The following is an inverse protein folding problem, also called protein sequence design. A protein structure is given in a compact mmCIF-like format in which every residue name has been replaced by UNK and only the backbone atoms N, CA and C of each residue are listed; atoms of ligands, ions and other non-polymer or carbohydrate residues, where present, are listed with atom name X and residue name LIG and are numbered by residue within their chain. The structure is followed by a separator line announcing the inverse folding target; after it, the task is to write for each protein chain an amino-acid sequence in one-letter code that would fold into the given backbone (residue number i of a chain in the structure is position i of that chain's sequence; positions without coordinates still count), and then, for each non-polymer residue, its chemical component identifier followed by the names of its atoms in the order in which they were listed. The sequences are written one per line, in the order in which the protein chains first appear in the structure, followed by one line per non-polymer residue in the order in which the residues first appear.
data_IF_147326859863
#
_entry.id   IF_147326859863
#
_cell.length_a   1.000
_cell.length_b   1.000
_cell.length_c   1.000
_cell.angle_alpha   90.00
_cell.angle_beta   90.00
_cell.angle_gamma   90.00
#
_symmetry.space_group_name_H-M   'P 1'
#
loop_
_entity.id
_entity.type
_entity.pdbx_description
1 polymer ?
#
# COMPACT_ATOMS: atom_id res chain seq x y z
N UNK A 1 -38.68 2.32 22.45
CA UNK A 1 -37.97 1.61 21.46
C UNK A 1 -39.10 2.86 20.61
N UNK A 2 -37.85 3.72 19.65
CA UNK A 2 -38.16 4.43 18.77
C UNK A 2 -37.50 4.18 17.55
N UNK A 3 -39.04 4.40 16.15
CA UNK A 3 -38.51 3.94 14.73
C UNK A 3 -38.41 5.43 14.42
N UNK A 4 -37.43 5.75 13.42
CA UNK A 4 -37.05 7.24 13.05
C UNK A 4 -36.93 6.62 11.57
N UNK A 5 -37.15 6.83 10.16
CA UNK A 5 -36.32 6.71 8.77
C UNK A 5 -35.09 6.03 8.89
N UNK A 6 -35.58 4.58 8.50
CA UNK A 6 -34.42 3.33 8.66
C UNK A 6 -33.34 3.52 10.10
N UNK A 7 -33.53 3.78 10.98
CA UNK A 7 -33.37 4.09 12.01
C UNK A 7 -34.50 3.04 13.98
N UNK A 8 -33.18 2.48 13.92
CA UNK A 8 -34.13 1.78 15.80
C UNK A 8 -33.83 2.38 16.36
N UNK A 9 -34.16 3.00 17.63
CA UNK A 9 -33.53 3.22 18.50
C UNK A 9 -34.21 2.46 20.31
N UNK A 10 -33.10 1.29 20.62
CA UNK A 10 -33.37 0.67 21.96
C UNK A 10 -32.98 1.54 23.17
N UNK A 11 -33.06 1.21 24.40
CA UNK A 11 -33.11 1.46 25.34
C UNK A 11 -31.62 1.20 26.23
N UNK A 12 -30.83 0.65 25.23
CA UNK A 12 -29.72 -0.18 26.08
C UNK A 12 -28.98 -1.01 24.66
N UNK A 13 -27.79 -1.57 25.12
CA UNK A 13 -27.11 -2.33 24.16
C UNK A 13 -27.43 -3.84 23.95
N UNK A 14 -28.18 -4.25 25.11
CA UNK A 14 -28.56 -5.41 25.39
C UNK A 14 -29.41 -5.71 24.59
N UNK A 15 -30.39 -4.72 24.65
CA UNK A 15 -32.11 -4.61 23.43
C UNK A 15 -31.42 -4.38 22.30
N UNK A 16 -30.43 -3.27 21.77
CA UNK A 16 -29.71 -3.56 20.58
C UNK A 16 -29.34 -4.91 19.77
N UNK A 17 -29.01 -6.00 20.25
CA UNK A 17 -28.37 -7.16 20.01
C UNK A 17 -29.87 -7.79 19.75
N UNK A 18 -30.86 -7.82 20.21
CA UNK A 18 -32.13 -8.38 20.07
C UNK A 18 -32.77 -7.91 19.33
N UNK A 19 -32.93 -6.89 18.94
CA UNK A 19 -33.44 -6.10 17.75
C UNK A 19 -32.46 -6.22 16.55
N UNK A 20 -31.45 -6.10 16.37
CA UNK A 20 -30.19 -6.88 15.47
C UNK A 20 -30.90 -8.34 15.32
N UNK A 21 -30.97 -9.00 16.26
CA UNK A 21 -31.07 -10.46 15.91
C UNK A 21 -32.52 -10.99 14.95
N UNK A 22 -33.78 -10.11 15.31
CA UNK A 22 -35.25 -9.65 15.25
C UNK A 22 -35.29 -8.87 13.63
N UNK A 23 -34.33 -8.32 13.34
CA UNK A 23 -34.17 -7.82 11.84
C UNK A 23 -33.58 -8.54 10.99
N UNK A 24 -32.26 -9.23 11.45
CA UNK A 24 -31.83 -10.48 10.61
C UNK A 24 -33.37 -11.88 9.81
N UNK A 25 -33.56 -11.95 11.24
CA UNK A 25 -34.86 -13.06 10.92
C UNK A 25 -36.05 -12.70 10.38
N UNK A 26 -36.11 -10.96 10.08
CA UNK A 26 -37.36 -10.59 9.73
C UNK A 26 -36.82 -9.94 8.30
N UNK A 27 -35.73 -10.11 7.50
CA UNK A 27 -35.03 -9.65 6.25
C UNK A 27 -35.51 -7.93 6.69
N UNK A 28 -35.04 -7.36 7.71
CA UNK A 28 -35.42 -6.21 7.61
C UNK A 28 -33.86 -5.26 8.00
N UNK A 29 -33.15 -4.21 6.38
CA UNK A 29 -32.05 -3.47 6.75
C UNK A 29 -32.26 -1.86 7.34
N UNK A 30 -32.05 -2.10 8.52
CA UNK A 30 -32.10 -0.80 9.77
C UNK A 30 -30.92 -1.03 9.89
N UNK A 31 -30.72 0.68 10.46
CA UNK A 31 -29.63 0.83 11.51
C UNK A 31 -29.97 0.85 12.88
N UNK A 32 -28.93 0.70 13.83
CA UNK A 32 -29.18 0.09 15.17
C UNK A 32 -28.69 1.58 16.19
N UNK A 33 -29.21 2.07 16.93
CA UNK A 33 -28.60 3.08 17.99
C UNK A 33 -29.25 3.13 19.21
N UNK A 34 -28.15 3.03 19.93
CA UNK A 34 -28.31 3.29 21.78
C UNK A 34 -29.13 4.94 22.14
N UNK A 35 -29.88 4.73 23.16
CA UNK A 35 -30.78 6.24 23.26
C UNK A 35 -30.10 7.14 23.79
N UNK A 36 -28.43 6.98 24.24
CA UNK A 36 -27.92 7.91 24.95
C UNK A 36 -26.72 7.76 23.55
N UNK A 37 -26.87 7.10 22.66
CA UNK A 37 -25.95 7.81 21.13
C UNK A 37 -24.55 7.07 21.47
N UNK A 38 -24.32 6.11 22.60
CA UNK A 38 -23.01 5.68 22.65
C UNK A 38 -22.72 4.15 21.74
N UNK A 39 -23.87 4.09 21.27
CA UNK A 39 -23.79 3.14 19.96
C UNK A 39 -24.32 2.91 19.01
N UNK A 40 -24.34 3.09 17.93
CA UNK A 40 -24.30 3.31 16.65
C UNK A 40 -24.46 2.08 15.62
N UNK A 41 -25.03 1.33 14.81
CA UNK A 41 -24.53 0.49 13.77
C UNK A 41 -25.25 1.17 12.54
N UNK A 42 -24.79 0.59 11.92
CA UNK A 42 -25.71 1.12 10.32
C UNK A 42 -24.80 -0.10 9.20
N UNK A 43 -25.93 -0.90 8.92
CA UNK A 43 -25.52 -2.06 7.87
C UNK A 43 -25.08 -1.60 6.55
N UNK A 44 -24.45 -1.86 5.41
CA UNK A 44 -24.33 -1.90 4.38
C UNK A 44 -24.79 -2.73 3.61
N UNK A 45 -24.90 -4.32 3.18
CA UNK A 45 -25.47 -4.63 2.92
C UNK A 45 -26.26 -5.78 3.54
N UNK A 46 -25.89 -5.78 4.35
CA UNK A 46 -26.71 -6.77 5.15
C UNK A 46 -26.36 -6.68 6.82
N UNK A 47 -27.15 -6.83 7.58
CA UNK A 47 -27.07 -6.94 9.29
C UNK A 47 -25.79 -8.20 9.16
N UNK A 48 -24.56 -7.48 10.04
CA UNK A 48 -23.52 -8.80 10.59
C UNK A 48 -23.80 -8.40 12.06
N UNK A 49 -24.22 -9.13 12.80
CA UNK A 49 -24.08 -10.22 14.58
C UNK A 49 -23.26 -10.05 14.92
N UNK A 50 -21.77 -10.45 14.02
CA UNK A 50 -20.78 -10.29 15.11
C UNK A 50 -19.76 -8.67 15.43
N UNK A 51 -20.64 -7.96 13.82
CA UNK A 51 -19.71 -6.78 13.86
C UNK A 51 -21.16 -5.44 14.88
N UNK A 52 -21.87 -6.24 15.01
CA UNK A 52 -22.95 -5.30 15.79
C UNK A 52 -22.67 -5.17 17.54
N UNK A 53 -21.97 -6.97 17.39
CA UNK A 53 -21.98 -7.25 18.72
C UNK A 53 -20.70 -6.76 19.09
N UNK A 54 -20.03 -6.08 17.72
CA UNK A 54 -18.27 -5.40 18.47
C UNK A 54 -18.57 -4.03 18.45
N UNK A 55 -19.36 -3.80 18.05
CA UNK A 55 -19.89 -1.99 18.05
C UNK A 55 -20.32 -1.73 19.53
N UNK A 56 -21.26 -2.68 20.16
CA UNK A 56 -21.98 -2.86 21.26
C UNK A 56 -20.48 -3.19 22.60
N UNK A 57 -19.70 -4.03 22.26
CA UNK A 57 -18.61 -4.10 23.56
C UNK A 57 -17.30 -3.21 23.30
N UNK A 58 -17.23 -2.85 22.46
CA UNK A 58 -16.50 -1.22 22.20
C UNK A 58 -17.35 -0.45 22.62
N UNK A 59 -18.40 -0.33 22.69
CA UNK A 59 -19.48 1.27 23.17
C UNK A 59 -19.34 0.70 25.36
N UNK A 60 -19.26 -0.47 25.61
CA UNK A 60 -18.94 -0.94 26.86
C UNK A 60 -17.84 -0.57 27.56
N UNK A 61 -16.76 -0.01 26.89
CA UNK A 61 -15.56 -0.30 27.39
C UNK A 61 -15.41 1.42 27.99
N UNK A 62 -14.67 1.25 29.03
CA UNK A 62 -13.98 2.27 30.08
C UNK A 62 -13.95 3.25 28.62
N UNK A 63 -14.12 5.23 29.61
CA UNK A 63 -13.16 5.82 28.37
C UNK A 63 -13.49 5.99 27.12
N UNK A 64 -14.80 5.32 26.72
CA UNK A 64 -15.88 5.68 25.29
C UNK A 64 -16.62 6.22 25.55
N UNK A 65 -16.43 7.33 24.65
CA UNK A 65 -17.97 8.47 25.25
C UNK A 65 -18.80 7.67 23.55
N UNK A 66 -18.27 7.04 22.50
CA UNK A 66 -19.39 6.53 21.31
C UNK A 66 -18.39 5.48 20.38
N UNK A 67 -19.11 4.24 20.61
CA UNK A 67 -18.56 3.19 19.24
C UNK A 67 -19.73 3.39 18.19
N UNK A 68 -19.22 3.50 16.87
CA UNK A 68 -19.75 3.85 15.72
C UNK A 68 -19.47 2.77 14.36
N UNK A 69 -20.32 2.00 14.04
CA UNK A 69 -19.65 1.55 12.88
C UNK A 69 -20.92 1.87 11.49
N UNK A 70 -19.96 2.17 10.25
CA UNK A 70 -20.32 2.53 9.25
C UNK A 70 -19.55 2.66 8.12
N UNK A 71 -19.78 2.39 6.88
CA UNK A 71 -19.04 2.94 5.81
C UNK A 71 -17.50 2.15 6.10
N UNK A 72 -17.67 0.72 6.39
CA UNK A 72 -16.35 -0.44 6.16
C UNK A 72 -15.42 -0.46 7.21
N UNK A 73 -16.07 0.80 8.54
CA UNK A 73 -15.03 0.75 9.70
C UNK A 73 -15.88 1.19 10.90
N UNK A 74 -14.70 0.99 12.03
CA UNK A 74 -15.12 1.21 13.16
C UNK A 74 -14.73 2.20 14.04
N UNK A 75 -15.94 3.15 14.43
CA UNK A 75 -14.98 4.89 14.95
C UNK A 75 -15.01 4.80 16.10
N UNK A 76 -14.32 4.82 17.30
CA UNK A 76 -13.96 5.37 18.65
C UNK A 76 -13.80 6.41 19.03
N UNK A 77 -15.32 7.28 19.56
CA UNK A 77 -14.77 8.65 20.28
C UNK A 77 -14.49 8.10 21.76
N UNK A 78 -13.06 8.76 22.53
CA UNK A 78 -12.76 8.72 23.40
C UNK A 78 -12.97 9.82 24.61
N UNK A 79 -13.04 9.82 25.45
CA UNK A 79 -13.64 10.90 26.43
C UNK A 79 -12.39 10.81 26.97
N UNK A 80 -10.70 10.10 27.03
CA UNK A 80 -9.77 10.56 27.31
C UNK A 80 -8.77 10.81 26.87
N UNK A 81 -7.48 11.52 26.72
CA UNK A 81 -6.69 12.46 25.78
C UNK A 81 -5.67 10.86 25.28
N UNK A 82 -5.50 11.36 24.04
CA UNK A 82 -4.38 10.30 22.98
C UNK A 82 -3.23 9.56 23.91
N UNK A 83 -2.80 10.52 24.68
CA UNK A 83 -1.50 9.34 25.27
C UNK A 83 -1.87 9.12 26.55
N UNK A 84 -3.18 8.78 27.16
CA UNK A 84 -3.37 7.98 28.70
C UNK A 84 -2.86 6.63 28.05
N UNK A 85 -3.12 6.03 29.45
CA UNK A 85 -3.40 4.87 29.47
C UNK A 85 -4.63 4.24 29.39
N UNK A 86 -5.54 4.85 29.27
CA UNK A 86 -6.70 4.74 29.11
C UNK A 86 -7.33 4.63 27.45
N UNK A 87 -6.76 5.32 26.86
CA UNK A 87 -7.14 5.30 24.95
C UNK A 87 -6.26 4.15 24.15
N UNK A 88 -4.74 3.62 25.16
CA UNK A 88 -3.81 2.84 24.93
C UNK A 88 -4.34 1.15 24.99
N UNK A 89 -5.07 1.08 26.33
CA UNK A 89 -5.92 0.33 26.88
C UNK A 89 -6.86 -0.43 25.62
N UNK A 90 -7.92 0.67 25.26
CA UNK A 90 -8.92 0.69 24.09
C UNK A 90 -8.60 0.25 23.11
N UNK A 91 -7.06 0.76 22.32
CA UNK A 91 -6.33 0.12 21.23
C UNK A 91 -5.92 -0.92 21.55
N UNK A 92 -5.39 -1.82 22.50
CA UNK A 92 -5.02 -2.95 22.92
C UNK A 92 -5.86 -4.03 22.42
N UNK A 93 -7.17 -3.60 23.45
CA UNK A 93 -8.48 -4.39 23.60
C UNK A 93 -8.91 -4.61 22.13
N UNK A 94 -8.72 -3.49 20.65
CA UNK A 94 -9.11 -3.81 19.37
C UNK A 94 -7.95 -4.77 18.98
N UNK A 95 -6.65 -4.80 19.07
CA UNK A 95 -5.78 -5.13 18.48
C UNK A 95 -5.77 -6.95 19.11
N UNK A 96 -5.90 -6.89 20.32
CA UNK A 96 -5.98 -8.32 20.56
C UNK A 96 -7.69 -9.49 20.34
N UNK A 97 -8.41 -8.67 19.81
CA UNK A 97 -9.84 -9.37 19.14
C UNK A 97 -9.91 -9.99 17.75
N UNK A 98 -10.40 -11.38 17.93
CA UNK A 98 -10.34 -11.95 16.37
C UNK A 98 -11.59 -11.17 15.55
N UNK A 99 -11.07 -10.67 14.42
CA UNK A 99 -12.33 -9.55 13.94
C UNK A 99 -13.28 -10.42 13.22
N UNK A 100 -14.53 -9.90 13.49
CA UNK A 100 -15.82 -10.03 12.42
C UNK A 100 -15.52 -10.71 11.60
N UNK A 101 -16.17 -12.35 11.87
CA UNK A 101 -16.07 -13.04 10.79
C UNK A 101 -14.61 -13.79 10.29
N UNK A 102 -14.01 -13.24 11.03
CA UNK A 102 -12.08 -13.44 10.33
C UNK A 102 -11.85 -12.82 9.46
N UNK A 103 -12.96 -11.79 9.49
CA UNK A 103 -12.49 -10.67 7.79
C UNK A 103 -11.73 -9.24 8.49
N UNK A 104 -10.93 -8.83 7.72
CA UNK A 104 -10.25 -7.51 8.17
C UNK A 104 -10.94 -6.29 8.48
N UNK A 105 -11.50 -6.33 9.57
CA UNK A 105 -11.67 -4.52 9.87
C UNK A 105 -11.19 -3.40 10.33
N UNK A 106 -11.40 -1.95 9.58
CA UNK A 106 -10.62 -1.15 9.84
C UNK A 106 -11.26 -0.71 11.17
N UNK A 107 -10.64 -0.03 12.30
CA UNK A 107 -10.85 0.92 12.99
C UNK A 107 -9.93 2.46 13.16
N UNK A 108 -10.56 3.15 13.69
CA UNK A 108 -10.32 4.66 13.96
C UNK A 108 -10.73 4.63 16.03
N UNK A 109 -9.73 5.62 16.10
CA UNK A 109 -10.00 6.00 17.59
C UNK A 109 -9.63 7.81 17.55
N UNK A 110 -10.35 8.08 17.79
CA UNK A 110 -10.37 9.94 17.93
C UNK A 110 -10.52 9.76 19.75
N UNK A 111 -9.36 11.00 20.07
CA UNK A 111 -9.78 11.96 21.56
C UNK A 111 -10.83 12.96 21.39
N UNK A 112 -11.19 13.34 22.48
CA UNK A 112 -12.05 14.60 22.92
C UNK A 112 -11.52 15.85 21.78
N UNK A 113 -12.29 16.38 21.12
CA UNK A 113 -12.36 17.32 20.09
C UNK A 113 -12.09 17.02 18.68
N UNK A 114 -11.56 15.83 18.43
CA UNK A 114 -11.12 15.21 17.27
C UNK A 114 -9.36 15.72 17.10
N UNK A 115 -9.26 16.23 18.46
CA UNK A 115 -7.55 16.51 18.28
C UNK A 115 -6.39 15.60 17.36
N UNK A 116 -6.56 14.20 17.27
CA UNK A 116 -6.28 13.31 16.77
C UNK A 116 -6.79 11.91 16.52
N UNK A 117 -6.50 11.11 15.55
CA UNK A 117 -7.06 10.24 15.06
C UNK A 117 -5.88 9.44 15.48
N UNK A 118 -6.20 8.28 15.69
CA UNK A 118 -5.31 6.91 15.38
C UNK A 118 -6.12 5.68 14.61
N UNK A 119 -5.77 4.97 13.45
CA UNK A 119 -6.00 4.11 12.77
C UNK A 119 -5.62 2.64 13.05
N UNK A 120 -6.36 1.74 12.95
CA UNK A 120 -5.57 0.25 13.02
C UNK A 120 -6.43 -0.60 12.45
N UNK A 121 -6.58 -2.04 12.83
CA UNK A 121 -7.08 -3.14 12.29
C UNK A 121 -7.09 -3.54 13.31
N UNK A 122 -8.84 -4.19 13.80
CA UNK A 122 -9.32 -5.12 14.53
C UNK A 122 -8.13 -6.27 14.81
N UNK A 123 -7.92 -7.11 16.02
CA UNK A 123 -6.97 -8.01 15.76
C UNK A 123 -5.59 -7.73 14.95
N UNK A 124 -4.71 -6.75 14.70
CA UNK A 124 -4.23 -6.73 13.54
C UNK A 124 -4.24 -7.21 12.34
N UNK A 125 -5.20 -8.08 11.83
CA UNK A 125 -5.64 -8.74 10.84
C UNK A 125 -5.49 -7.83 9.51
N UNK A 126 -4.69 -7.42 8.80
CA UNK A 126 -4.50 -6.57 7.64
C UNK A 126 -5.14 -7.65 6.54
N UNK A 127 -5.98 -6.89 5.43
CA UNK A 127 -6.79 -7.37 4.25
C UNK A 127 -5.45 -7.88 3.23
N UNK A 128 -5.56 -8.94 2.74
CA UNK A 128 -4.45 -9.60 2.13
C UNK A 128 -4.07 -8.59 1.22
N UNK A 129 -4.69 -8.05 0.36
CA UNK A 129 -4.13 -6.27 -0.06
C UNK A 129 -3.02 -5.99 0.39
N UNK A 130 -3.46 -5.90 1.40
CA UNK A 130 -1.73 -4.86 2.15
C UNK A 130 -1.03 -5.61 2.47
N UNK A 131 -0.98 -6.92 2.80
CA UNK A 131 0.16 -8.15 2.84
C UNK A 131 1.26 -7.87 1.42
N UNK A 132 2.61 -7.06 1.94
CA UNK A 132 3.13 -7.70 0.56
C UNK A 132 3.51 -9.26 0.05
N UNK A 133 3.37 -9.14 -1.60
CA UNK A 133 3.15 -10.49 -2.15
C UNK A 133 4.17 -10.52 -3.22
N UNK A 134 5.00 -11.50 -3.51
CA UNK A 134 6.07 -11.21 -4.19
C UNK A 134 5.32 -10.83 -5.76
N UNK A 135 6.17 -10.12 -6.66
CA UNK A 135 5.36 -10.04 -8.01
C UNK A 135 4.49 -10.76 -8.90
N UNK A 136 3.27 -10.84 -9.22
CA UNK A 136 2.80 -11.66 -9.72
C UNK A 136 3.49 -11.91 -11.34
N UNK A 137 3.55 -13.38 -11.67
CA UNK A 137 3.84 -13.85 -12.82
C UNK A 137 2.60 -14.09 -13.03
N UNK A 138 2.50 -13.77 -14.66
CA UNK A 138 1.64 -13.88 -16.22
C UNK A 138 1.21 -15.44 -15.62
N UNK A 139 0.16 -15.85 -16.37
CA UNK A 139 -0.37 -17.37 -16.33
C UNK A 139 0.58 -17.96 -17.59
N UNK A 140 1.17 -19.36 -16.85
CA UNK A 140 1.96 -20.27 -18.05
C UNK A 140 3.27 -19.69 -17.63
N UNK A 141 3.76 -18.73 -16.62
CA UNK A 141 5.00 -18.73 -16.92
C UNK A 141 6.00 -19.25 -15.62
N UNK A 142 6.79 -19.89 -15.83
CA UNK A 142 7.48 -20.56 -14.59
C UNK A 142 8.55 -19.26 -14.18
N UNK A 143 8.57 -19.48 -12.65
CA UNK A 143 9.60 -18.72 -12.11
C UNK A 143 11.09 -19.21 -11.99
N UNK A 144 12.03 -18.43 -12.31
CA UNK A 144 13.60 -18.97 -12.58
C UNK A 144 13.69 -19.61 -11.11
N UNK A 145 14.72 -20.69 -10.86
CA UNK A 145 14.68 -21.65 -9.77
C UNK A 145 15.45 -20.71 -8.72
N UNK A 146 14.87 -20.50 -7.71
CA UNK A 146 15.23 -19.97 -6.25
C UNK A 146 16.50 -20.56 -5.40
N UNK A 147 17.47 -19.85 -5.28
CA UNK A 147 18.83 -20.19 -4.61
C UNK A 147 19.18 -19.29 -3.62
N UNK A 148 19.08 -19.38 -2.46
CA UNK A 148 19.15 -18.42 -1.42
C UNK A 148 20.88 -18.09 -1.33
N UNK A 149 20.97 -18.95 -1.59
CA UNK A 149 22.75 -19.19 -0.96
C UNK A 149 23.93 -18.56 -2.53
N UNK A 150 23.16 -18.07 -3.52
CA UNK A 150 23.76 -16.85 -4.80
C UNK A 150 24.63 -15.85 -4.57
N UNK A 151 25.42 -15.89 -4.89
CA UNK A 151 26.02 -14.64 -4.90
C UNK A 151 25.58 -13.59 -5.61
N UNK A 152 25.75 -12.22 -5.33
CA UNK A 152 24.61 -11.19 -6.22
C UNK A 152 25.67 -10.67 -7.28
N UNK A 153 24.71 -10.57 -8.32
CA UNK A 153 25.77 -10.00 -9.54
C UNK A 153 26.49 -8.17 -8.84
N UNK A 154 27.63 -8.12 -10.03
CA UNK A 154 28.28 -7.40 -9.71
C UNK A 154 28.00 -6.30 -10.88
N UNK A 155 28.65 -5.01 -11.43
CA UNK A 155 28.07 -3.99 -12.12
C UNK A 155 28.54 -4.75 -13.28
N UNK A 156 29.52 -5.01 -13.40
CA UNK A 156 30.17 -5.61 -14.56
C UNK A 156 29.60 -6.91 -14.70
N UNK A 157 28.71 -7.15 -14.24
CA UNK A 157 28.14 -8.99 -14.95
C UNK A 157 26.45 -8.64 -15.32
N UNK A 158 26.17 -7.57 -15.49
CA UNK A 158 25.19 -6.70 -15.86
C UNK A 158 25.20 -6.30 -16.98
N UNK A 159 24.52 -5.87 -17.97
CA UNK A 159 24.28 -4.46 -18.94
C UNK A 159 22.61 -4.58 -18.40
N UNK A 160 22.72 -2.58 -18.43
CA UNK A 160 21.61 -2.15 -18.04
C UNK A 160 21.33 -1.10 -19.12
N UNK A 161 19.91 -1.41 -19.22
CA UNK A 161 19.01 -0.62 -20.50
C UNK A 161 17.95 0.06 -19.95
N UNK A 162 17.38 1.01 -20.55
CA UNK A 162 15.68 1.28 -20.42
C UNK A 162 14.89 1.01 -21.24
N UNK A 163 14.07 1.05 -21.14
CA UNK A 163 12.60 1.30 -21.55
C UNK A 163 12.16 2.53 -22.05
N UNK A 164 11.36 2.47 -23.22
CA UNK A 164 11.04 4.17 -23.97
C UNK A 164 10.32 4.40 -22.84
N UNK A 165 10.15 5.48 -22.13
CA UNK A 165 9.35 6.63 -21.36
C UNK A 165 7.38 6.34 -22.08
N UNK A 166 7.10 6.09 -20.80
CA UNK A 166 5.56 6.30 -20.97
C UNK A 166 4.64 6.38 -20.30
N UNK A 167 2.91 7.21 -20.42
CA UNK A 167 2.22 7.72 -20.04
C UNK A 167 0.81 6.98 -20.12
N UNK A 168 0.48 6.93 -18.90
CA UNK A 168 -1.34 6.38 -19.00
C UNK A 168 -2.01 7.07 -17.69
N UNK A 169 -2.85 7.26 -17.95
CA UNK A 169 -3.98 7.76 -15.96
C UNK A 169 -3.23 9.07 -15.42
N UNK A 170 -2.85 10.11 -16.12
CA UNK A 170 -1.70 10.94 -15.00
C UNK A 170 -0.96 10.62 -14.34
N UNK A 171 -0.23 9.31 -15.20
CA UNK A 171 1.08 8.82 -14.48
C UNK A 171 2.49 8.70 -15.61
N UNK A 172 3.16 8.22 -15.32
CA UNK A 172 4.54 8.40 -16.66
C UNK A 172 5.04 7.33 -15.66
N UNK A 173 6.07 6.26 -16.43
CA UNK A 173 6.13 5.13 -16.31
C UNK A 173 7.95 4.79 -17.03
N UNK A 174 8.54 4.32 -16.50
CA UNK A 174 9.87 4.17 -17.29
C UNK A 174 10.46 2.59 -16.13
N UNK A 175 11.38 2.10 -17.22
CA UNK A 175 11.84 0.64 -16.78
C UNK A 175 12.95 0.56 -16.69
N UNK A 176 13.99 0.18 -15.82
CA UNK A 176 14.90 -0.39 -15.75
C UNK A 176 15.39 -1.81 -16.02
N UNK A 177 16.39 -2.01 -17.33
CA UNK A 177 16.40 -3.66 -17.18
C UNK A 177 18.19 -3.89 -16.35
N UNK A 178 18.10 -5.19 -16.19
CA UNK A 178 19.59 -5.45 -16.29
C UNK A 178 19.97 -7.09 -16.73
N UNK A 179 20.55 -7.27 -17.97
CA UNK A 179 21.01 -8.42 -18.31
C UNK A 179 22.11 -9.11 -17.71
N UNK A 180 21.76 -10.30 -17.37
CA UNK A 180 23.18 -10.84 -17.12
C UNK A 180 23.83 -11.38 -18.24
N UNK A 181 25.37 -10.67 -18.56
CA UNK A 181 26.22 -10.85 -19.52
C UNK A 181 27.39 -11.71 -19.39
N UNK A 182 27.08 -12.01 -17.76
CA UNK A 182 28.29 -13.30 -17.26
C UNK A 182 28.20 -15.11 -17.86
N UNK A 183 28.84 -15.96 -17.80
CA UNK A 183 28.37 -16.96 -18.14
C UNK A 183 27.85 -17.60 -16.75
N UNK A 184 27.77 -16.94 -15.53
CA UNK A 184 27.23 -17.88 -14.45
C UNK A 184 26.33 -16.76 -13.79
N UNK A 185 25.00 -17.80 -13.23
CA UNK A 185 23.88 -17.03 -12.72
C UNK A 185 24.18 -15.98 -11.53
N UNK A 186 23.72 -15.08 -11.24
CA UNK A 186 24.04 -14.59 -9.96
C UNK A 186 22.69 -13.77 -9.17
N UNK A 187 22.71 -13.03 -8.50
CA UNK A 187 21.21 -12.88 -7.90
C UNK A 187 21.11 -11.20 -7.63
N UNK A 188 20.09 -10.71 -8.07
CA UNK A 188 19.88 -9.39 -7.76
C UNK A 188 18.52 -8.88 -6.47
N UNK A 189 18.43 -8.59 -5.87
CA UNK A 189 17.51 -8.34 -4.21
C UNK A 189 17.21 -6.73 -4.11
N UNK A 190 15.61 -6.79 -4.66
CA UNK A 190 15.31 -5.08 -3.13
C UNK A 190 15.39 -4.73 -4.64
N UNK A 191 14.77 -3.04 -4.16
CA UNK A 191 14.88 -1.76 -5.69
C UNK A 191 16.29 -1.52 -6.05
N UNK A 192 16.01 -1.60 -6.95
CA UNK A 192 17.67 -0.43 -8.20
C UNK A 192 17.18 0.69 -7.06
N UNK A 193 18.52 1.05 -6.82
CA UNK A 193 19.01 2.22 -6.88
C UNK A 193 19.50 3.37 -8.00
N UNK A 194 18.76 4.42 -8.06
CA UNK A 194 18.63 5.15 -8.90
C UNK A 194 18.57 6.55 -8.15
N UNK A 195 19.71 7.44 -9.35
CA UNK A 195 19.73 8.77 -9.02
C UNK A 195 19.40 9.34 -10.59
N UNK A 196 18.73 10.77 -10.43
CA UNK A 196 18.16 11.39 -11.63
C UNK A 196 19.05 13.02 -11.46
N UNK A 197 19.83 13.49 -12.93
CA UNK A 197 20.29 14.31 -13.33
C UNK A 197 20.37 15.22 -14.22
N UNK A 198 20.07 16.59 -14.11
CA UNK A 198 19.64 17.43 -15.37
C UNK A 198 20.45 17.64 -16.15
N UNK A 199 20.28 18.28 -17.30
CA UNK A 199 21.39 18.50 -18.75
C UNK A 199 22.74 19.22 -18.38
N UNK A 200 22.92 19.66 -17.07
CA UNK A 200 24.06 20.37 -16.54
C UNK A 200 24.98 19.36 -15.84
N UNK A 201 24.55 17.61 -15.46
CA UNK A 201 25.18 16.74 -14.89
C UNK A 201 25.10 16.84 -12.85
N UNK A 202 24.07 18.02 -13.16
CA UNK A 202 23.59 18.47 -11.54
C UNK A 202 22.18 16.92 -11.22
N UNK A 203 22.59 16.49 -9.81
CA UNK A 203 21.51 16.04 -9.30
C UNK A 203 20.22 16.11 -8.66
N UNK A 204 18.91 15.83 -9.41
CA UNK A 204 17.77 16.81 -9.02
C UNK A 204 17.35 16.85 -7.76
N UNK A 205 17.50 17.44 -6.54
CA UNK A 205 17.34 17.64 -5.38
C UNK A 205 16.04 17.38 -4.37
N UNK A 206 16.08 16.80 -3.17
CA UNK A 206 14.57 16.50 -2.52
C UNK A 206 13.92 15.21 -3.35
N UNK A 207 14.48 14.69 -4.12
CA UNK A 207 13.78 13.15 -4.87
C UNK A 207 13.52 12.17 -4.25
N UNK A 208 12.35 11.45 -3.67
CA UNK A 208 12.06 10.37 -2.93
C UNK A 208 11.59 9.36 -3.39
N UNK A 209 12.94 8.55 -3.35
CA UNK A 209 12.46 7.12 -4.00
C UNK A 209 11.24 6.28 -2.67
N UNK A 210 10.26 5.71 -3.69
CA UNK A 210 9.46 4.79 -2.57
C UNK A 210 9.24 3.67 -2.97
N UNK A 211 9.09 2.70 -2.19
CA UNK A 211 8.70 1.60 -3.06
C UNK A 211 7.44 1.28 -3.31
N UNK A 212 7.08 0.18 -4.42
CA UNK A 212 5.76 -0.23 -4.94
C UNK A 212 5.40 -0.81 -3.64
N UNK A 213 3.93 -0.34 -3.35
CA UNK A 213 3.69 -0.89 -2.18
C UNK A 213 2.92 -2.28 -2.26
N UNK A 214 2.47 -2.75 -1.50
CA UNK A 214 2.43 -4.19 -1.68
C UNK A 214 2.90 -5.24 -2.06
N UNK A 215 3.95 -4.97 -2.96
CA UNK A 215 5.24 -6.14 -3.47
C UNK A 215 6.29 -6.44 -2.32
N UNK A 216 6.45 -7.47 -2.19
CA UNK A 216 7.66 -7.81 -1.50
C UNK A 216 8.93 -8.08 -2.27
N UNK A 217 10.42 -7.45 -1.94
CA UNK A 217 11.21 -7.99 -2.63
C UNK A 217 11.71 -9.21 -2.36
N UNK A 218 12.03 -9.89 -3.34
CA UNK A 218 12.23 -11.04 -3.35
C UNK A 218 13.95 -11.01 -3.95
N UNK A 219 14.73 -12.21 -3.47
CA UNK A 219 16.24 -12.73 -4.59
C UNK A 219 15.58 -13.35 -5.54
N UNK A 220 16.32 -12.50 -7.01
CA UNK A 220 15.90 -12.68 -7.54
C UNK A 220 17.26 -13.48 -8.82
N UNK A 221 17.14 -15.10 -8.46
CA UNK A 221 18.18 -15.32 -9.47
C UNK A 221 18.60 -15.41 -10.83
N UNK A 222 19.01 -14.19 -11.50
CA UNK A 222 18.77 -14.40 -13.06
C UNK A 222 19.99 -14.67 -13.61
N UNK A 223 19.96 -15.69 -14.81
CA UNK A 223 20.02 -16.82 -15.31
C UNK A 223 21.24 -15.94 -16.17
N UNK A 224 22.18 -16.70 -17.28
CA UNK A 224 23.46 -16.53 -17.96
C UNK A 224 22.08 -15.95 -19.22
N UNK A 225 22.25 -14.74 -19.48
CA UNK A 225 21.69 -14.55 -20.62
C UNK A 225 20.28 -13.74 -20.55
N UNK A 226 19.63 -14.10 -18.84
CA UNK A 226 18.39 -13.30 -18.79
C UNK A 226 18.22 -11.85 -18.07
N UNK A 227 17.17 -11.42 -18.24
CA UNK A 227 17.21 -10.06 -17.93
C UNK A 227 16.29 -9.86 -16.70
N UNK A 228 16.74 -9.31 -15.61
CA UNK A 228 15.84 -8.39 -14.42
C UNK A 228 14.98 -7.22 -14.75
N UNK A 229 13.84 -6.77 -14.68
CA UNK A 229 13.90 -5.53 -14.37
C UNK A 229 13.19 -5.03 -13.27
N UNK A 230 13.57 -3.38 -13.14
CA UNK A 230 12.48 -2.89 -12.15
C UNK A 230 11.40 -1.80 -13.02
N UNK A 231 10.56 -1.49 -12.17
CA UNK A 231 9.86 -0.56 -12.84
C UNK A 231 9.43 0.65 -11.78
N UNK A 232 9.86 2.29 -12.43
CA UNK A 232 9.63 3.66 -12.02
C UNK A 232 8.40 3.99 -12.41
N UNK A 233 7.33 4.41 -11.70
CA UNK A 233 6.31 5.46 -11.84
C UNK A 233 6.04 6.43 -10.87
N UNK A 234 6.21 7.80 -11.72
CA UNK A 234 5.37 8.87 -11.14
C UNK A 234 4.46 10.02 -11.81
N UNK A 235 4.02 10.73 -11.09
CA UNK A 235 3.13 11.79 -11.53
C UNK A 235 3.87 12.80 -12.33
N UNK A 236 3.12 12.77 -13.66
CA UNK A 236 3.61 14.31 -14.57
C UNK A 236 4.18 15.43 -13.79
N UNK A 237 4.74 16.29 -14.03
CA UNK A 237 4.93 17.20 -12.96
C UNK A 237 5.12 18.69 -13.94
N UNK A 238 5.06 19.69 -13.81
CA UNK A 238 4.58 20.34 -14.92
C UNK A 238 6.10 21.18 -15.55
N UNK A 239 6.34 21.12 -16.88
CA UNK A 239 7.10 22.07 -17.58
C UNK A 239 7.17 23.11 -17.94
N UNK A 240 6.31 23.78 -17.85
CA UNK A 240 5.53 25.04 -18.21
C UNK A 240 6.74 26.57 -18.07
N UNK A 241 7.17 26.12 -17.37
CA UNK A 241 8.31 27.38 -17.21
C UNK A 241 9.59 26.82 -17.46
N UNK A 242 10.27 26.12 -18.18
CA UNK A 242 11.92 25.48 -18.44
C UNK A 242 12.40 25.25 -17.12
N UNK A 243 11.80 24.29 -16.38
CA UNK A 243 12.47 23.55 -14.99
C UNK A 243 12.92 22.64 -15.46
N UNK A 244 14.31 22.33 -14.63
CA UNK A 244 15.68 21.69 -14.88
C UNK A 244 15.17 20.62 -14.75
N UNK A 245 15.04 19.94 -16.84
CA UNK A 245 14.82 18.64 -16.74
C UNK A 245 15.50 17.49 -16.36
N UNK A 246 15.07 15.83 -15.97
CA UNK A 246 15.85 15.07 -16.07
C UNK A 246 15.83 14.47 -17.46
N UNK A 247 17.63 14.70 -17.57
CA UNK A 247 18.20 14.34 -18.94
C UNK A 247 18.77 13.07 -19.01
N UNK A 248 19.34 12.81 -17.30
CA UNK A 248 19.76 11.29 -17.61
C UNK A 248 19.71 10.59 -16.17
N UNK A 249 19.77 9.29 -15.93
CA UNK A 249 19.91 8.67 -14.53
C UNK A 249 20.97 8.45 -14.51
N UNK A 250 21.39 7.88 -13.07
CA UNK A 250 22.57 6.79 -12.52
C UNK A 250 21.72 5.61 -11.89
N UNK A 251 22.38 4.82 -12.24
CA UNK A 251 21.39 3.25 -12.00
C UNK A 251 22.25 2.26 -11.68
N UNK A 252 22.28 1.39 -10.14
CA UNK A 252 22.79 0.30 -9.94
C UNK A 252 21.97 -0.41 -9.42
N UNK A 253 22.12 -2.29 -9.30
CA UNK A 253 21.62 -3.15 -8.50
C UNK A 253 21.17 -3.26 -7.28
N UNK A 254 21.61 -2.16 -6.34
CA UNK A 254 21.51 -2.25 -5.30
C UNK A 254 22.49 -1.00 -4.88
N UNK A 255 21.94 -0.22 -3.65
CA UNK A 255 22.94 0.55 -2.85
C UNK A 255 24.35 0.32 -3.11
N UNK A 256 25.45 1.41 -2.84
CA UNK A 256 26.62 1.12 -2.77
C UNK A 256 27.25 0.52 -4.11
N UNK A 257 26.73 0.19 -4.59
CA UNK A 257 27.63 -0.48 -6.31
C UNK A 257 27.75 0.83 -6.51
N UNK A 258 28.98 0.33 -7.95
CA UNK A 258 29.44 1.71 -9.11
C UNK A 258 27.95 1.32 -9.83
N UNK A 259 27.26 3.08 -9.83
CA UNK A 259 26.24 2.95 -10.69
C UNK A 259 26.57 3.39 -12.14
N UNK A 260 25.87 2.98 -13.30
CA UNK A 260 25.80 2.70 -14.57
C UNK A 260 24.86 4.43 -15.00
N UNK A 261 25.68 5.57 -15.86
CA UNK A 261 24.91 6.34 -16.33
C UNK A 261 23.69 5.63 -17.48
N UNK A 262 22.53 6.04 -17.84
CA UNK A 262 21.55 5.55 -18.26
C UNK A 262 20.74 7.09 -18.63
N UNK A 263 20.80 6.81 -19.82
CA UNK A 263 19.90 8.09 -21.08
C UNK A 263 18.81 7.34 -21.11
N UNK A 264 17.48 8.19 -21.21
CA UNK A 264 16.19 7.80 -21.59
C UNK A 264 16.12 8.00 -23.18
N UNK A 265 15.23 7.54 -23.82
CA UNK A 265 15.22 7.42 -24.93
C UNK A 265 13.62 7.05 -25.87
N UNK A 266 13.34 8.06 -27.05
CA UNK A 266 12.22 7.37 -27.29
C UNK A 266 12.61 7.66 -29.38
N UNK A 267 12.11 6.56 -29.70
CA UNK A 267 12.32 5.81 -31.10
C UNK A 267 13.70 6.32 -31.23
N UNK A 268 14.81 5.74 -30.34
CA UNK A 268 16.32 6.12 -30.64
C UNK A 268 16.90 7.29 -30.25
N UNK A 269 16.19 8.65 -29.91
CA UNK A 269 16.82 9.61 -29.89
C UNK A 269 16.80 10.23 -28.39
N UNK A 270 17.53 10.79 -27.73
CA UNK A 270 17.78 11.25 -26.27
C UNK A 270 16.53 11.85 -26.12
N UNK A 271 15.80 11.81 -24.87
CA UNK A 271 15.20 12.52 -24.18
C UNK A 271 14.75 13.10 -22.69
N UNK A 272 14.66 13.74 -22.55
CA UNK A 272 13.98 13.89 -21.17
C UNK A 272 13.00 13.60 -20.45
N UNK A 273 13.34 13.69 -18.93
CA UNK A 273 11.99 13.04 -17.77
C UNK A 273 11.07 14.63 -16.97
N UNK A 274 9.49 14.23 -17.16
CA UNK A 274 9.52 15.08 -15.89
C UNK A 274 9.38 14.90 -14.62
N UNK A 275 10.57 14.07 -14.19
CA UNK A 275 10.94 14.04 -12.84
C UNK A 275 11.95 15.59 -12.63
N UNK A 276 11.57 16.03 -11.63
CA UNK A 276 12.29 17.48 -10.78
C UNK A 276 12.41 17.09 -9.49
N UNK A 277 13.00 18.50 -8.86
CA UNK A 277 13.05 18.61 -7.45
C UNK A 277 11.65 18.02 -7.13
N UNK A 278 12.21 17.69 -5.96
CA UNK A 278 10.68 17.17 -5.04
C UNK A 278 9.94 16.00 -5.50
N UNK A 279 10.33 15.45 -6.53
CA UNK A 279 9.66 14.28 -7.02
C UNK A 279 9.49 13.27 -6.15
N UNK A 280 8.46 12.55 -5.90
CA UNK A 280 8.07 11.13 -5.70
C UNK A 280 8.02 10.42 -6.70
N UNK A 281 8.82 9.44 -6.48
CA UNK A 281 9.49 8.27 -7.77
C UNK A 281 9.18 7.02 -6.66
N UNK A 282 8.21 6.23 -7.54
CA UNK A 282 7.67 4.75 -7.12
C UNK A 282 8.51 3.78 -8.14
N UNK A 283 9.25 3.12 -7.58
CA UNK A 283 10.47 1.53 -7.36
C UNK A 283 10.17 0.35 -7.23
N UNK A 284 9.84 -0.14 -8.10
CA UNK A 284 9.11 -1.64 -7.87
C UNK A 284 11.06 -2.42 -7.76
N UNK A 285 10.83 -3.77 -6.76
CA UNK A 285 11.52 -4.22 -6.61
C UNK A 285 11.94 -5.22 -8.04
N UNK A 286 13.07 -5.71 -7.58
CA UNK A 286 13.92 -6.03 -9.14
C UNK A 286 13.08 -7.80 -8.99
N UNK A 287 12.49 -8.14 -10.62
CA UNK A 287 11.67 -8.86 -10.98
C UNK A 287 12.01 -9.85 -12.33
N UNK A 288 11.55 -11.11 -12.41
CA UNK A 288 12.22 -11.74 -13.83
C UNK A 288 11.13 -10.83 -14.57
N UNK A 289 12.29 -10.64 -15.59
CA UNK A 289 11.04 -9.28 -17.04
C UNK A 289 10.84 -10.54 -18.47
N UNK A 290 9.75 -10.18 -18.51
CA UNK A 290 9.01 -11.51 -19.35
C UNK A 290 8.82 -10.52 -20.89
N UNK A 291 9.40 -11.59 -21.61
CA UNK A 291 8.64 -11.46 -23.58
C UNK A 291 7.09 -10.56 -23.32
N UNK A 292 6.95 -9.71 -23.86
CA UNK A 292 5.78 -8.30 -24.28
C UNK A 292 6.01 -7.46 -23.18
N UNK A 293 6.63 -7.19 -22.31
CA UNK A 293 6.70 -6.15 -21.39
C UNK A 293 7.73 -5.25 -22.44
N UNK A 294 8.10 -3.86 -22.90
CA UNK A 294 8.25 -3.06 -23.21
C UNK A 294 10.20 -3.28 -23.48
N UNK A 295 10.51 -4.30 -23.61
CA UNK A 295 11.73 -4.76 -23.60
C UNK A 295 12.98 -4.15 -24.40
N UNK A 296 13.83 -3.49 -24.45
CA UNK A 296 14.59 -3.07 -25.76
C UNK A 296 14.89 -4.05 -26.45
N UNK A 297 14.63 -4.30 -27.89
CA UNK A 297 15.51 -5.40 -29.00
C UNK A 297 16.60 -5.15 -29.01
#
# INVERSE_FOLDING_TARGET
MRVTNSSVVAADSQSLKTLAEFSVQQNYLVSFEAEDSSVRYTPEATIDLEKVQLVIDAGALPDVGSAIYGSQSLSIHTTSPDSSVETRAIRRWLEQRTPPNNEPLKYSISSPGFAKIVDGWIGEVLPAALIPSPAPLPEGVEPWTRDPDASYCTTDEVRFTLSTPDAALGSRYLSVFATNVSKQPCAVQGLAAIEFFNGLGESQEDVTIIATPNISPELVLLPAGETAMSTMKWAAMSTANDPDETESLEGSLLPGLEPVKLIPRIDGQDTSLDVLDGAEVQVSPWVQALEGWNKPT
#
